data_IF_914375018179
#
_entry.id   IF_914375018179
#
_cell.length_a   1.000
_cell.length_b   1.000
_cell.length_c   1.000
_cell.angle_alpha   90.00
_cell.angle_beta   90.00
_cell.angle_gamma   90.00
#
_symmetry.space_group_name_H-M   'P 1'
#
loop_
_entity.id
_entity.type
_entity.pdbx_description
1 polymer ?
#
# COMPACT_ATOMS: atom_id res chain seq x y z
N UNK A 1 -5.24 15.64 17.26
CA UNK A 1 -5.32 14.20 16.97
C UNK A 1 -4.67 14.35 15.64
N UNK A 2 -4.13 12.68 14.84
CA UNK A 2 -4.06 12.94 13.29
C UNK A 2 -4.43 11.90 13.14
N UNK A 3 -4.93 12.03 11.79
CA UNK A 3 -6.22 11.02 10.70
C UNK A 3 -5.08 9.90 10.27
N UNK A 4 -5.60 8.93 9.67
CA UNK A 4 -5.16 7.50 8.71
C UNK A 4 -6.09 6.78 8.19
N UNK A 5 -5.80 6.57 7.07
CA UNK A 5 -6.56 5.23 6.16
C UNK A 5 -5.74 4.01 6.92
N UNK A 6 -7.19 3.55 7.14
CA UNK A 6 -7.33 2.16 7.03
C UNK A 6 -7.87 1.14 6.52
N UNK A 7 -7.11 0.16 6.23
CA UNK A 7 -7.48 -0.49 4.63
C UNK A 7 -8.24 -1.93 4.90
N UNK A 8 -9.56 -2.48 4.93
CA UNK A 8 -10.59 -3.42 5.00
C UNK A 8 -10.36 -3.97 4.10
N UNK A 9 -10.26 -5.32 3.77
CA UNK A 9 -10.72 -6.46 3.26
C UNK A 9 -12.68 -6.01 2.72
N UNK A 10 -13.03 -6.43 1.15
CA UNK A 10 -13.86 -6.53 0.73
C UNK A 10 -14.02 -7.53 -0.39
N UNK A 11 -15.19 -8.21 -0.19
CA UNK A 11 -14.94 -9.52 -1.33
C UNK A 11 -16.00 -8.88 -2.60
N UNK A 12 -16.17 -7.37 -3.08
CA UNK A 12 -16.44 -6.66 -4.10
C UNK A 12 -15.34 -5.90 -4.54
N UNK A 13 -15.98 -4.95 -5.44
CA UNK A 13 -15.24 -3.88 -6.16
C UNK A 13 -15.20 -2.72 -5.27
N UNK A 14 -14.18 -2.29 -5.10
CA UNK A 14 -12.89 -2.59 -5.56
C UNK A 14 -11.77 -3.10 -4.73
N UNK A 15 -12.07 -4.45 -4.22
CA UNK A 15 -11.81 -5.26 -3.19
C UNK A 15 -10.88 -4.40 -1.71
N UNK A 16 -11.55 -3.64 -1.18
CA UNK A 16 -10.98 -2.95 -0.23
C UNK A 16 -12.38 -2.02 -0.10
N UNK A 17 -12.28 -1.56 1.42
CA UNK A 17 -13.19 -0.43 2.31
C UNK A 17 -12.01 0.72 2.54
N UNK A 18 -11.78 1.62 2.46
CA UNK A 18 -10.96 2.70 3.12
C UNK A 18 -11.96 3.25 4.47
N UNK A 19 -11.63 3.12 5.99
CA UNK A 19 -11.67 3.87 6.87
C UNK A 19 -10.87 4.74 7.44
N UNK A 20 -11.55 6.39 7.58
CA UNK A 20 -10.27 6.74 8.24
C UNK A 20 -10.40 6.95 9.89
N UNK A 21 -9.60 6.63 10.68
CA UNK A 21 -9.27 6.72 11.93
C UNK A 21 -8.56 7.46 12.29
N UNK A 22 -9.18 8.39 13.41
CA UNK A 22 -8.62 9.43 14.39
C UNK A 22 -7.56 8.82 15.44
N UNK A 23 -6.61 9.34 15.64
CA UNK A 23 -5.79 8.50 16.83
C UNK A 23 -4.82 9.78 17.69
N UNK A 24 -4.51 9.88 18.76
CA UNK A 24 -3.14 10.03 19.39
C UNK A 24 -1.93 10.23 18.31
N UNK A 25 -1.46 11.21 18.25
CA UNK A 25 -0.36 10.96 17.31
C UNK A 25 1.17 11.24 18.27
N UNK A 26 2.11 10.33 18.56
CA UNK A 26 3.46 10.52 19.21
C UNK A 26 4.16 11.28 18.25
N UNK A 27 4.87 12.69 18.04
CA UNK A 27 6.26 13.07 17.12
C UNK A 27 7.12 12.39 17.59
N UNK A 28 8.21 12.08 16.54
CA UNK A 28 9.57 12.17 16.56
C UNK A 28 10.07 11.06 16.04
N UNK A 29 11.18 10.82 15.58
CA UNK A 29 11.84 9.72 14.72
C UNK A 29 11.83 8.32 15.43
N UNK A 30 11.79 8.12 16.67
CA UNK A 30 12.07 7.14 17.31
C UNK A 30 11.62 5.78 17.08
N UNK A 31 11.99 5.01 16.85
CA UNK A 31 11.14 3.50 16.56
C UNK A 31 10.08 3.47 17.96
N UNK A 32 10.23 3.66 18.83
CA UNK A 32 9.07 3.56 20.01
C UNK A 32 7.81 4.78 19.68
N UNK A 33 8.47 5.52 19.26
CA UNK A 33 7.49 6.60 18.69
C UNK A 33 6.80 6.42 17.45
N UNK A 34 6.78 5.66 16.76
CA UNK A 34 5.83 4.62 15.41
C UNK A 34 5.49 3.70 16.02
N UNK A 35 6.05 3.16 16.76
CA UNK A 35 5.42 1.79 17.21
C UNK A 35 3.92 2.20 18.01
N UNK A 36 3.93 3.27 19.05
CA UNK A 36 2.49 3.34 19.53
C UNK A 36 1.57 4.69 18.64
N UNK A 37 2.44 5.12 17.92
CA UNK A 37 1.56 5.88 16.49
C UNK A 37 0.19 4.60 16.22
N UNK A 38 1.05 2.76 15.85
CA UNK A 38 1.03 2.23 15.27
C UNK A 38 0.09 1.55 16.28
N UNK A 39 -0.38 1.77 17.81
CA UNK A 39 -0.85 0.97 18.66
C UNK A 39 -1.77 2.20 18.61
N UNK A 40 -1.64 3.19 18.36
CA UNK A 40 -2.96 3.92 19.00
C UNK A 40 -3.82 3.74 17.60
N UNK A 41 -3.22 3.50 16.55
CA UNK A 41 -4.12 3.70 15.73
C UNK A 41 -4.99 2.09 15.78
N UNK A 42 -4.33 1.50 15.87
CA UNK A 42 -4.78 -0.22 15.75
C UNK A 42 -6.05 -0.15 17.18
N UNK A 43 -5.56 0.05 18.23
CA UNK A 43 -6.89 0.61 19.10
C UNK A 43 -7.67 1.16 19.15
N UNK A 44 -7.68 2.18 18.20
CA UNK A 44 -8.83 3.25 17.80
C UNK A 44 -10.15 2.29 17.16
N UNK A 45 -9.33 2.00 16.26
CA UNK A 45 -10.41 1.01 15.22
C UNK A 45 -11.03 -0.03 15.77
N UNK A 46 -10.04 -0.84 16.60
CA UNK A 46 -10.61 -2.04 17.05
C UNK A 46 -12.18 -1.69 18.14
N UNK A 47 -11.70 -0.29 18.75
CA UNK A 47 -12.74 -0.16 19.87
C UNK A 47 -13.94 0.27 18.99
N UNK A 48 -13.93 1.09 17.62
CA UNK A 48 -14.68 1.24 17.03
C UNK A 48 -15.26 -0.07 16.24
N UNK A 49 -15.02 -1.02 15.87
CA UNK A 49 -15.08 -1.86 15.19
C UNK A 49 -14.45 -3.37 15.70
N UNK A 50 -14.97 -4.02 16.75
CA UNK A 50 -14.30 -4.90 17.19
C UNK A 50 -13.83 -6.40 15.99
N UNK A 51 -14.92 -6.56 15.18
CA UNK A 51 -14.75 -7.44 13.84
C UNK A 51 -13.32 -7.48 13.13
N UNK A 52 -12.85 -6.54 13.27
CA UNK A 52 -11.15 -5.90 12.13
C UNK A 52 -9.98 -6.01 12.97
N UNK A 53 -9.08 -7.26 12.85
CA UNK A 53 -8.30 -7.18 13.39
C UNK A 53 -6.51 -6.47 12.45
N UNK A 54 -6.44 -5.24 12.74
CA UNK A 54 -5.12 -4.62 12.06
C UNK A 54 -4.12 -5.24 12.07
N UNK A 55 -3.30 -5.21 10.97
CA UNK A 55 -1.66 -5.30 10.76
C UNK A 55 -1.65 -4.14 10.22
N UNK A 56 -0.30 -3.40 10.79
CA UNK A 56 0.55 -2.78 10.44
C UNK A 56 1.34 -2.99 9.86
N UNK A 57 1.63 -2.54 8.62
CA UNK A 57 2.64 -2.73 7.67
C UNK A 57 3.82 -1.53 7.38
N UNK A 58 5.08 -2.05 8.05
CA UNK A 58 5.99 -1.03 7.83
C UNK A 58 7.59 -1.60 8.43
N UNK A 59 8.74 -1.33 8.32
CA UNK A 59 9.40 -2.11 8.73
C UNK A 59 9.95 -1.06 9.80
N UNK A 60 9.03 -0.74 10.77
CA UNK A 60 9.46 -0.31 12.26
C UNK A 60 8.23 -0.95 13.30
N UNK A 61 7.27 -1.77 12.52
CA UNK A 61 5.87 -2.52 12.97
C UNK A 61 6.73 -3.56 14.12
N UNK A 62 6.04 -3.71 15.36
CA UNK A 62 6.03 -4.42 15.99
C UNK A 62 5.80 -6.26 16.10
N UNK A 63 4.82 -6.30 15.08
CA UNK A 63 3.91 -7.48 14.40
C UNK A 63 5.20 -7.78 13.01
N UNK A 64 6.20 -9.36 13.54
CA UNK A 64 6.70 -9.87 12.44
C UNK A 64 6.04 -9.84 10.97
N UNK A 65 4.85 -10.47 11.06
CA UNK A 65 3.98 -10.47 10.05
C UNK A 65 4.05 -8.82 9.16
N UNK A 66 3.43 -7.97 9.63
CA UNK A 66 3.52 -6.50 9.04
C UNK A 66 5.24 -5.79 8.91
N UNK A 67 6.03 -6.52 9.59
CA UNK A 67 7.56 -6.24 8.59
C UNK A 67 7.51 -6.81 7.43
N UNK A 68 7.41 -8.28 7.40
CA UNK A 68 7.78 -8.86 6.16
C UNK A 68 7.38 -8.30 4.98
N UNK A 69 5.74 -7.63 5.33
CA UNK A 69 4.80 -7.60 4.34
C UNK A 69 5.70 -6.15 3.81
N UNK A 70 6.53 -5.69 4.69
CA UNK A 70 7.09 -4.10 3.85
C UNK A 70 7.35 -4.19 2.61
N UNK A 71 7.19 -3.56 1.41
CA UNK A 71 7.84 -3.52 0.36
C UNK A 71 9.51 -3.18 -0.16
N UNK A 72 9.55 -3.14 1.30
CA UNK A 72 11.41 -2.72 1.34
C UNK A 72 11.80 -4.14 1.68
N UNK A 73 11.22 -5.26 2.41
CA UNK A 73 11.37 -6.52 2.44
C UNK A 73 11.22 -7.67 1.18
N UNK A 74 9.67 -7.69 0.47
CA UNK A 74 9.53 -8.68 -0.63
C UNK A 74 10.18 -8.14 -1.53
N UNK A 75 10.45 -8.91 -2.30
CA UNK A 75 11.36 -9.66 -3.56
C UNK A 75 10.26 -9.35 -4.76
N UNK A 76 10.93 -8.73 -5.96
CA UNK A 76 10.31 -9.11 -7.50
C UNK A 76 11.56 -9.69 -8.07
N UNK A 77 10.29 -10.69 -8.51
CA UNK A 77 11.15 -11.52 -9.91
C UNK A 77 10.71 -10.71 -11.27
N UNK A 78 12.08 -10.23 -12.10
CA UNK A 78 11.86 -9.93 -13.30
C UNK A 78 11.44 -10.93 -14.32
N UNK A 79 11.52 -10.84 -15.73
CA UNK A 79 11.35 -11.48 -16.79
C UNK A 79 12.90 -12.09 -17.04
N UNK A 80 13.67 -11.65 -17.03
CA UNK A 80 15.33 -12.04 -16.99
C UNK A 80 15.81 -13.37 -16.27
N UNK A 81 15.12 -13.27 -14.88
CA UNK A 81 15.05 -14.27 -13.96
C UNK A 81 15.92 -13.55 -12.73
N UNK A 82 16.07 -12.64 -13.12
CA UNK A 82 16.67 -11.17 -11.47
C UNK A 82 15.62 -11.22 -10.44
N UNK A 83 16.28 -11.10 -9.56
CA UNK A 83 15.51 -10.69 -8.07
C UNK A 83 15.34 -9.29 -7.64
N UNK A 84 15.04 -8.61 -7.55
CA UNK A 84 14.91 -7.16 -6.79
C UNK A 84 14.09 -7.20 -5.71
N UNK A 85 14.49 -5.40 -4.88
CA UNK A 85 13.75 -5.43 -3.85
C UNK A 85 12.32 -4.94 -4.54
N UNK A 86 10.89 -5.14 -4.05
CA UNK A 86 9.83 -4.63 -4.48
C UNK A 86 9.67 -3.11 -4.58
N UNK A 87 10.49 -2.59 -3.88
CA UNK A 87 10.19 -1.15 -3.58
C UNK A 87 11.48 -0.51 -4.49
N UNK A 88 12.40 -1.09 -4.97
CA UNK A 88 13.24 -0.51 -5.77
C UNK A 88 12.31 -0.77 -7.28
N UNK A 89 11.89 -1.91 -7.86
CA UNK A 89 11.10 -1.86 -8.66
C UNK A 89 10.05 -1.01 -8.74
N UNK A 90 9.19 -0.55 -8.43
CA UNK A 90 8.57 0.47 -7.95
C UNK A 90 9.43 1.90 -8.59
N UNK A 91 9.64 2.14 -7.60
CA UNK A 91 10.90 3.37 -7.93
C UNK A 91 11.70 3.88 -8.87
N UNK A 92 12.59 2.40 -9.75
CA UNK A 92 12.86 2.57 -10.81
C UNK A 92 11.27 2.56 -11.75
N UNK A 93 10.43 2.06 -11.94
CA UNK A 93 9.91 1.96 -12.96
C UNK A 93 9.09 3.71 -13.46
N UNK A 94 9.39 5.01 -12.58
CA UNK A 94 8.42 5.99 -12.47
C UNK A 94 8.91 6.50 -13.67
N UNK A 95 8.41 7.39 -14.55
CA UNK A 95 8.70 8.10 -15.35
C UNK A 95 7.63 9.73 -15.00
N UNK A 96 8.93 10.78 -15.36
CA UNK A 96 7.61 12.40 -14.87
C UNK A 96 7.93 13.24 -15.52
N UNK A 97 7.05 13.77 -16.21
CA UNK A 97 7.01 15.31 -17.03
C UNK A 97 7.13 16.43 -16.12
N UNK A 98 8.05 17.11 -17.12
CA UNK A 98 8.58 18.46 -16.61
C UNK A 98 7.36 19.52 -17.02
N UNK A 99 6.67 19.84 -16.62
CA UNK A 99 5.19 20.58 -16.88
C UNK A 99 6.09 21.95 -17.94
N UNK A 100 6.70 22.93 -17.30
CA UNK A 100 7.09 24.23 -18.51
C UNK A 100 8.13 23.65 -19.59
N UNK A 101 8.46 22.46 -19.54
CA UNK A 101 9.66 21.74 -20.88
C UNK A 101 9.07 20.87 -21.43
N UNK A 102 8.13 20.34 -20.92
CA UNK A 102 7.87 18.24 -21.38
C UNK A 102 8.74 17.38 -21.26
N UNK A 103 9.94 17.83 -20.22
CA UNK A 103 11.21 17.02 -20.03
C UNK A 103 10.37 15.57 -19.47
N UNK A 104 11.21 14.74 -20.30
CA UNK A 104 10.84 12.97 -19.32
C UNK A 104 12.08 12.71 -18.33
N UNK A 105 11.57 12.60 -17.31
CA UNK A 105 12.55 12.49 -16.48
C UNK A 105 11.78 10.70 -16.29
N UNK A 106 13.15 9.76 -16.03
CA UNK A 106 12.75 8.41 -16.00
C UNK A 106 12.72 7.61 -17.49
N UNK A 107 12.13 6.05 -17.36
CA UNK A 107 12.30 5.51 -15.85
C UNK A 107 13.89 5.14 -15.68
N UNK A 108 14.28 4.72 -14.74
CA UNK A 108 15.53 4.61 -14.04
C UNK A 108 16.21 2.94 -13.64
N UNK A 109 16.09 1.83 -15.08
CA UNK A 109 16.16 0.90 -14.58
C UNK A 109 17.63 0.59 -14.14
N UNK A 110 18.70 1.69 -14.84
CA UNK A 110 19.95 1.21 -13.95
C UNK A 110 19.91 1.98 -12.47
N UNK A 111 18.84 1.97 -11.91
CA UNK A 111 18.66 1.96 -9.97
C UNK A 111 17.82 0.75 -9.08
N UNK A 112 17.47 -0.23 -10.65
CA UNK A 112 16.91 -1.38 -10.03
C UNK A 112 17.62 -2.24 -9.24
N UNK A 113 19.00 -2.52 -9.27
CA UNK A 113 19.57 -3.47 -7.99
C UNK A 113 20.26 -2.75 -7.18
N UNK A 114 19.80 -1.92 -6.72
CA UNK A 114 19.56 -0.71 -5.65
C UNK A 114 19.28 -1.74 -4.49
N UNK A 115 18.95 -0.98 -3.07
CA UNK A 115 18.46 -1.57 -1.74
C UNK A 115 17.07 -0.41 -1.94
N UNK A 116 15.39 -0.50 -1.69
CA UNK A 116 14.74 -0.12 -1.62
C UNK A 116 14.90 1.26 -1.13
N UNK A 117 15.74 1.57 -0.04
CA UNK A 117 15.73 2.96 0.25
C UNK A 117 16.60 4.27 -0.38
N UNK A 118 17.99 3.51 -0.92
CA UNK A 118 18.79 4.03 -1.73
C UNK A 118 17.97 4.81 -2.79
N UNK A 119 17.33 3.53 -3.58
CA UNK A 119 16.60 4.08 -5.02
C UNK A 119 15.90 4.82 -4.91
N UNK A 120 14.99 4.47 -3.69
CA UNK A 120 13.75 5.53 -3.75
C UNK A 120 14.28 6.80 -3.42
N UNK A 121 15.48 7.27 -2.79
CA UNK A 121 16.40 8.55 -2.35
C UNK A 121 16.41 9.20 -3.81
N UNK A 122 17.21 8.04 -4.26
CA UNK A 122 18.06 8.65 -5.49
C UNK A 122 17.12 8.85 -6.57
N UNK A 123 15.84 8.28 -6.80
CA UNK A 123 14.71 8.66 -7.54
C UNK A 123 14.13 9.94 -7.37
N UNK A 124 13.66 10.16 -5.97
CA UNK A 124 13.60 11.24 -5.48
C UNK A 124 14.02 13.10 -5.62
N UNK A 125 15.85 12.69 -5.69
CA UNK A 125 16.37 13.64 -6.40
C UNK A 125 16.05 13.97 -7.50
N UNK A 126 16.42 12.73 -8.87
CA UNK A 126 16.93 13.18 -10.01
C UNK A 126 15.28 13.49 -10.13
N UNK A 127 13.86 13.51 -9.83
CA UNK A 127 12.91 13.54 -9.86
C UNK A 127 12.18 15.27 -9.32
N UNK A 128 13.46 15.94 -8.83
CA UNK A 128 13.18 16.81 -8.47
C UNK A 128 11.62 17.32 -7.60
N UNK A 129 11.64 16.14 -6.84
CA UNK A 129 9.84 16.09 -6.49
C UNK A 129 8.89 16.27 -6.94
N UNK A 130 8.57 16.04 -8.38
CA UNK A 130 7.60 15.63 -9.02
C UNK A 130 6.85 14.41 -8.97
N UNK A 131 5.66 14.73 -9.24
CA UNK A 131 4.49 13.48 -9.30
C UNK A 131 4.91 12.35 -10.88
N UNK A 132 4.83 11.39 -10.30
CA UNK A 132 4.91 10.40 -11.81
C UNK A 132 3.88 10.72 -12.29
N UNK A 133 3.68 10.44 -13.96
CA UNK A 133 2.85 10.14 -14.93
C UNK A 133 2.55 9.24 -15.23
N UNK A 134 3.59 8.56 -15.11
CA UNK A 134 3.68 6.89 -16.11
C UNK A 134 4.34 5.73 -15.63
N UNK A 135 4.10 4.77 -15.54
CA UNK A 135 5.32 3.89 -15.08
C UNK A 135 5.25 2.97 -16.11
N UNK A 136 7.09 2.37 -16.49
CA UNK A 136 7.64 1.47 -17.41
C UNK A 136 8.27 0.37 -16.48
N UNK A 137 8.23 -0.97 -16.87
CA UNK A 137 8.36 -1.78 -16.00
C UNK A 137 8.77 -2.64 -16.49
N UNK A 138 9.76 -3.54 -16.65
CA UNK A 138 10.68 -4.93 -17.26
C UNK A 138 10.21 -4.77 -18.87
N UNK A 139 9.53 -4.03 -19.61
CA UNK A 139 9.90 -3.93 -21.16
C UNK A 139 8.51 -3.57 -21.49
N UNK A 140 7.37 -3.13 -20.11
CA UNK A 140 6.19 -2.73 -20.30
C UNK A 140 5.63 -1.44 -19.58
N UNK A 141 4.53 -0.80 -20.53
CA UNK A 141 4.17 0.04 -20.06
C UNK A 141 2.64 -0.14 -19.19
N UNK A 142 2.32 1.10 -18.21
CA UNK A 142 1.41 0.77 -17.15
C UNK A 142 0.33 1.81 -17.22
N UNK A 143 -0.48 2.05 -18.07
CA UNK A 143 -1.67 2.97 -17.44
C UNK A 143 -2.30 3.73 -16.39
N UNK A 144 -2.18 4.57 -16.00
CA UNK A 144 -2.28 5.11 -14.46
C UNK A 144 -4.21 5.59 -14.84
N UNK A 145 -4.96 4.85 -14.74
CA UNK A 145 -6.85 5.38 -14.72
C UNK A 145 -6.58 6.45 -13.38
N UNK A 146 -7.39 7.77 -13.59
CA UNK A 146 -7.33 8.52 -12.38
C UNK A 146 -8.07 8.07 -11.57
N UNK A 147 -9.35 7.12 -11.48
CA UNK A 147 -9.82 6.53 -10.63
C UNK A 147 -9.09 5.63 -9.84
N UNK A 148 -7.97 5.18 -10.33
CA UNK A 148 -7.14 4.24 -9.71
C UNK A 148 -5.31 4.87 -10.13
N UNK A 149 -5.51 5.57 -8.74
CA UNK A 149 -3.90 6.40 -9.72
C UNK A 149 -2.51 5.80 -9.37
N UNK A 150 -3.21 4.52 -8.34
CA UNK A 150 -2.08 3.35 -7.60
C UNK A 150 -2.14 2.18 -7.85
N UNK A 151 -3.38 2.03 -9.38
CA UNK A 151 -3.40 0.42 -9.88
C UNK A 151 -2.13 -0.32 -10.07
N UNK A 152 -1.21 0.31 -10.37
CA UNK A 152 0.14 -0.34 -10.96
C UNK A 152 1.10 -0.69 -9.50
N UNK A 153 1.23 0.34 -8.79
CA UNK A 153 1.56 -0.05 -7.77
C UNK A 153 0.67 -1.39 -6.87
N UNK A 154 -0.61 -1.33 -6.95
CA UNK A 154 -1.11 -2.50 -6.34
C UNK A 154 -0.90 -4.10 -7.07
N UNK A 155 -0.94 -3.51 -8.23
CA UNK A 155 -0.43 -4.98 -9.01
C UNK A 155 1.15 -5.23 -9.18
N UNK A 156 2.15 -4.40 -8.78
CA UNK A 156 3.42 -4.99 -8.71
C UNK A 156 3.39 -5.58 -6.93
N UNK A 157 3.04 -4.83 -6.18
CA UNK A 157 2.77 -5.49 -4.77
C UNK A 157 2.07 -6.84 -4.41
N UNK A 158 1.07 -7.40 -5.44
CA UNK A 158 0.13 -8.58 -5.55
C UNK A 158 1.06 -9.17 -5.75
N UNK A 159 1.70 -9.17 -6.91
CA UNK A 159 2.67 -9.86 -7.56
C UNK A 159 4.14 -10.49 -6.81
N UNK A 160 4.06 -9.16 -6.43
CA UNK A 160 5.52 -9.33 -5.46
C UNK A 160 4.77 -10.66 -4.25
N UNK A 161 4.01 -10.47 -3.49
CA UNK A 161 3.50 -11.43 -2.73
C UNK A 161 3.04 -13.00 -3.62
N UNK A 162 2.97 -13.17 -4.95
CA UNK A 162 2.67 -14.38 -5.58
C UNK A 162 4.16 -14.86 -5.96
N UNK A 163 4.95 -13.94 -5.81
CA UNK A 163 6.49 -14.90 -6.12
C UNK A 163 7.09 -15.74 -5.22
N UNK A 164 7.64 -17.01 -5.70
CA UNK A 164 8.08 -17.90 -4.78
C UNK A 164 8.87 -17.67 -3.72
N UNK A 165 9.60 -16.36 -3.88
CA UNK A 165 10.49 -15.85 -2.96
C UNK A 165 9.83 -15.00 -1.45
N UNK A 166 8.99 -15.03 -1.92
CA UNK A 166 7.74 -14.04 -0.68
C UNK A 166 6.68 -15.40 0.13
N UNK A 167 7.03 -16.79 -0.87
CA UNK A 167 5.85 -17.81 -0.10
C UNK A 167 5.44 -17.92 1.03
N UNK A 168 6.37 -17.85 1.71
CA UNK A 168 5.73 -17.92 3.55
C UNK A 168 5.74 -17.11 3.93
N UNK A 169 5.76 -15.57 3.32
CA UNK A 169 5.23 -14.09 3.74
C UNK A 169 3.80 -13.97 3.24
N UNK A 170 3.48 -14.44 1.99
CA UNK A 170 1.89 -14.82 1.66
C UNK A 170 1.22 -15.79 2.21
N UNK A 171 1.73 -16.98 2.69
CA UNK A 171 1.06 -17.80 3.87
C UNK A 171 0.92 -17.62 5.06
N UNK A 172 1.82 -16.96 5.51
CA UNK A 172 1.95 -16.23 7.34
C UNK A 172 0.68 -15.21 6.95
N UNK A 173 0.75 -14.30 6.01
CA UNK A 173 -0.20 -13.02 5.65
C UNK A 173 -1.94 -14.25 5.51
N UNK A 174 -2.24 -15.03 4.97
CA UNK A 174 -3.37 -16.19 4.84
C UNK A 174 -3.74 -16.81 6.04
N UNK A 175 -2.50 -17.09 6.93
CA UNK A 175 -2.97 -17.78 7.91
C UNK A 175 -3.52 -16.76 9.24
N UNK A 176 -3.18 -15.27 9.25
CA UNK A 176 -2.88 -14.22 10.89
C UNK A 176 -4.35 -14.20 11.06
N UNK A 177 -4.96 -14.40 10.24
CA UNK A 177 -6.44 -13.87 10.73
C UNK A 177 -6.51 -12.20 10.64
N UNK A 178 -5.58 -11.17 10.22
CA UNK A 178 -6.20 -10.06 9.79
C UNK A 178 -7.14 -10.13 8.58
N UNK A 179 -7.90 -8.66 9.07
CA UNK A 179 -8.82 -8.40 7.86
C UNK A 179 -8.80 -6.87 7.59
N UNK A 180 -7.57 -6.35 8.10
CA UNK A 180 -7.43 -4.56 8.23
C UNK A 180 -6.54 -4.45 8.32
N UNK A 181 -5.92 -3.48 7.47
CA UNK A 181 -4.42 -2.83 7.08
C UNK A 181 -4.07 -1.53 7.00
N UNK A 182 -2.91 -1.19 7.90
CA UNK A 182 -2.45 0.37 8.14
C UNK A 182 -1.09 0.43 7.73
N UNK A 183 -0.62 1.83 7.02
CA UNK A 183 0.60 2.00 6.65
C UNK A 183 0.78 3.32 7.03
N UNK A 184 1.46 3.62 7.99
CA UNK A 184 1.97 4.30 9.04
C UNK A 184 3.65 4.99 8.21
N UNK A 185 4.28 4.76 7.70
CA UNK A 185 5.56 4.64 6.66
C UNK A 185 5.29 5.62 6.03
N UNK A 186 4.19 5.97 5.37
CA UNK A 186 3.61 6.81 4.28
C UNK A 186 2.53 7.03 4.36
N UNK A 187 2.34 8.19 3.60
CA UNK A 187 1.26 9.82 3.35
C UNK A 187 1.04 9.79 2.03
N UNK A 188 1.62 8.64 0.85
CA UNK A 188 1.44 8.26 0.04
C UNK A 188 -0.02 7.53 -0.80
N UNK A 189 -0.22 8.00 -2.05
CA UNK A 189 -1.17 7.63 -2.33
C UNK A 189 -0.72 6.00 -2.54
N UNK A 190 0.27 5.75 -3.56
CA UNK A 190 0.64 4.21 -3.43
C UNK A 190 0.51 3.39 -1.96
N UNK A 191 0.27 2.91 -1.25
CA UNK A 191 0.38 2.81 -0.11
C UNK A 191 -0.19 0.45 0.57
N UNK A 192 1.13 0.26 1.04
CA UNK A 192 1.60 -1.20 1.06
C UNK A 192 -0.07 -2.03 1.82
N UNK A 193 -0.78 -1.09 2.99
CA UNK A 193 -1.92 -1.85 3.07
C UNK A 193 -3.05 -1.47 2.25
N UNK A 194 -3.11 -1.05 1.13
CA UNK A 194 -4.50 -1.40 0.36
C UNK A 194 -4.22 -2.38 -0.51
N UNK A 195 -2.52 -2.58 -0.53
CA UNK A 195 -2.17 -3.65 -1.74
C UNK A 195 -2.82 -4.99 -0.52
N UNK A 196 -2.03 -5.34 0.62
CA UNK A 196 -2.67 -6.34 1.10
C UNK A 196 -3.87 -6.75 1.40
N UNK A 197 -4.94 -5.54 1.35
CA UNK A 197 -6.28 -5.79 1.04
C UNK A 197 -7.08 -6.50 0.29
N UNK A 198 -6.46 -5.36 -0.66
CA UNK A 198 -6.64 -6.17 -2.18
C UNK A 198 -6.33 -8.06 -2.23
N UNK A 199 -5.15 -7.60 -1.85
CA UNK A 199 -4.48 -9.53 -2.08
C UNK A 199 -5.44 -10.48 -1.43
N UNK A 200 -5.60 -10.11 -0.39
CA UNK A 200 -6.82 -10.82 0.84
C UNK A 200 -8.21 -11.46 0.27
N UNK A 201 -8.69 -10.50 -0.09
CA UNK A 201 -9.59 -10.10 -0.91
C UNK A 201 -9.64 -11.02 -2.12
N UNK A 202 -8.36 -11.16 -2.78
CA UNK A 202 -8.65 -11.73 -4.15
C UNK A 202 -8.36 -13.13 -3.72
N UNK A 203 -7.95 -13.57 -3.27
CA UNK A 203 -7.73 -14.76 -2.09
C UNK A 203 -8.88 -15.49 -1.81
N UNK A 204 -9.26 -14.68 -0.65
CA UNK A 204 -10.88 -14.69 -0.80
C UNK A 204 -12.46 -15.32 -1.67
N UNK A 205 -12.18 -14.66 -2.54
CA UNK A 205 -12.46 -14.46 -3.85
C UNK A 205 -12.24 -15.62 -5.24
N UNK A 206 -11.56 -16.33 -5.14
CA UNK A 206 -10.66 -16.87 -5.67
C UNK A 206 -10.06 -16.27 -7.29
N UNK A 207 -9.78 -14.97 -6.86
CA UNK A 207 -9.66 -14.41 -8.75
C UNK A 207 -8.19 -14.04 -8.27
N UNK A 208 -7.40 -14.30 -7.68
CA UNK A 208 -5.82 -14.28 -7.31
C UNK A 208 -5.30 -14.48 -8.39
N UNK A 209 -5.70 -15.77 -9.59
CA UNK A 209 -5.08 -15.53 -10.75
C UNK A 209 -4.92 -14.69 -11.65
N UNK A 210 -6.04 -13.94 -11.74
CA UNK A 210 -6.41 -12.41 -12.54
C UNK A 210 -5.37 -11.42 -12.50
N UNK A 211 -4.56 -11.93 -11.01
CA UNK A 211 -3.50 -10.50 -11.10
C UNK A 211 -1.99 -11.29 -11.23
N UNK A 212 -2.09 -12.48 -12.41
CA UNK A 212 -0.84 -12.38 -13.02
C UNK A 212 -0.62 -12.09 -14.34
N UNK A 213 -1.54 -11.35 -14.63
CA UNK A 213 -0.99 -10.58 -15.92
C UNK A 213 -2.17 -9.30 -16.08
N UNK A 214 -1.34 -8.29 -16.14
CA UNK A 214 -1.72 -6.63 -15.93
C UNK A 214 -3.16 -6.67 -16.58
N UNK A 215 -3.61 -7.53 -17.81
CA UNK A 215 -4.85 -7.12 -18.42
C UNK A 215 -6.00 -7.59 -17.74
N UNK A 216 -5.69 -8.70 -17.32
CA UNK A 216 -6.58 -9.44 -16.70
C UNK A 216 -6.71 -8.68 -14.96
N UNK A 217 -5.83 -8.17 -14.68
CA UNK A 217 -6.02 -7.23 -13.44
C UNK A 217 -6.57 -6.24 -13.58
N UNK A 218 -6.30 -5.60 -14.63
CA UNK A 218 -7.43 -3.98 -15.16
C UNK A 218 -8.67 -4.84 -15.21
N UNK A 219 -8.92 -5.38 -15.78
CA UNK A 219 -10.35 -5.76 -15.83
C UNK A 219 -10.99 -5.89 -14.25
N UNK A 220 -10.58 -6.53 -13.58
CA UNK A 220 -11.05 -6.52 -11.62
C UNK A 220 -11.67 -5.36 -11.66
N UNK A 221 -10.56 -4.30 -12.17
CA UNK A 221 -10.66 -2.87 -11.72
C UNK A 221 -11.66 -1.76 -12.57
N UNK A 222 -12.12 -2.18 -13.08
CA UNK A 222 -12.96 -1.82 -14.20
C UNK A 222 -12.47 -1.03 -15.12
N UNK A 223 -11.17 -1.03 -15.75
CA UNK A 223 -10.03 -0.22 -16.84
C UNK A 223 -10.48 -0.37 -18.39
N UNK A 224 -11.18 0.21 -18.99
CA UNK A 224 -10.62 0.62 -20.66
C UNK A 224 -9.92 0.77 -20.96
N UNK A 225 -8.96 0.30 -21.49
CA UNK A 225 -8.16 1.19 -22.69
C UNK A 225 -8.62 1.77 -24.01
N UNK A 226 -9.46 1.65 -23.95
CA UNK A 226 -10.26 2.57 -25.41
C UNK A 226 -11.27 3.82 -24.96
N UNK A 227 -11.21 3.74 -23.48
CA UNK A 227 -11.75 4.66 -22.91
C UNK A 227 -11.58 6.29 -22.63
N UNK A 228 -11.33 7.52 -22.87
CA UNK A 228 -10.25 8.87 -22.39
C UNK A 228 -9.56 8.64 -21.32
N UNK A 229 -10.55 7.95 -20.04
CA UNK A 229 -9.79 8.10 -18.83
C UNK A 229 -9.59 6.77 -18.10
N UNK A 230 -9.25 5.75 -19.17
CA UNK A 230 -9.54 4.21 -19.25
C UNK A 230 -10.67 3.74 -18.08
N UNK A 231 -11.93 4.41 -17.70
CA UNK A 231 -12.68 3.91 -17.06
C UNK A 231 -13.78 3.08 -17.82
N UNK A 232 -14.02 2.08 -17.26
CA UNK A 232 -15.25 1.58 -18.15
C UNK A 232 -16.67 1.82 -16.87
N UNK A 233 -17.34 1.29 -17.35
CA UNK A 233 -19.31 1.15 -16.49
C UNK A 233 -18.84 0.74 -15.14
N UNK A 234 -19.29 2.15 -14.06
CA UNK A 234 -19.27 1.80 -12.43
C UNK A 234 -17.53 1.79 -12.26
N UNK A 235 -16.64 2.32 -12.80
CA UNK A 235 -15.35 2.09 -12.20
C UNK A 235 -15.28 3.33 -11.12
N UNK A 236 -16.06 4.12 -11.28
CA UNK A 236 -16.16 5.25 -10.25
C UNK A 236 -16.96 4.72 -8.67
N UNK A 237 -17.53 3.48 -8.82
CA UNK A 237 -18.46 3.21 -7.80
C UNK A 237 -17.82 2.39 -6.56
N UNK A 238 -17.76 2.95 -5.26
CA UNK A 238 -17.21 2.64 -4.15
C UNK A 238 -15.56 2.83 -4.12
N UNK A 239 -15.01 3.70 -5.22
CA UNK A 239 -13.98 3.83 -5.06
C UNK A 239 -13.68 5.48 -4.37
N UNK A 240 -13.01 5.64 -3.39
CA UNK A 240 -12.74 6.94 -2.66
C UNK A 240 -12.11 7.68 -3.78
N UNK A 241 -12.31 8.95 -3.84
CA UNK A 241 -12.09 10.07 -4.99
C UNK A 241 -11.24 10.83 -4.26
N UNK A 242 -10.03 12.06 -4.50
CA UNK A 242 -9.05 12.60 -3.60
C UNK A 242 -10.32 14.01 -3.80
N UNK A 243 -11.16 14.46 -4.81
CA UNK A 243 -12.18 15.46 -4.73
C UNK A 243 -13.02 14.94 -3.95
N UNK A 244 -13.49 16.74 -3.23
CA UNK A 244 -15.00 16.71 -2.36
C UNK A 244 -16.34 15.93 -2.87
N UNK A 245 -16.36 15.42 -3.78
CA UNK A 245 -17.58 14.78 -4.95
C UNK A 245 -17.73 12.79 -4.38
N UNK A 246 -16.88 12.15 -3.88
CA UNK A 246 -17.40 11.12 -3.58
C UNK A 246 -17.48 11.52 -2.13
N UNK A 247 -18.60 10.16 -2.04
CA UNK A 247 -18.90 9.70 -0.72
C UNK A 247 -18.54 10.05 0.76
N UNK A 248 -18.90 10.18 1.78
CA UNK A 248 -18.53 10.62 2.72
C UNK A 248 -17.37 8.67 3.23
N UNK A 249 -15.71 8.84 3.11
CA UNK A 249 -14.77 8.13 3.43
C UNK A 249 -15.36 7.54 4.97
N UNK A 250 -15.72 6.72 5.30
CA UNK A 250 -16.27 6.34 6.70
C UNK A 250 -15.61 6.35 7.80
N UNK A 251 -15.68 7.26 8.73
CA UNK A 251 -14.70 7.76 10.06
C UNK A 251 -15.49 7.20 11.09
N UNK A 252 -14.59 6.86 11.71
CA UNK A 252 -14.96 6.19 13.24
C UNK A 252 -14.46 7.25 14.05
N UNK A 253 -15.22 6.78 15.62
CA UNK A 253 -14.52 8.17 16.54
C UNK A 253 -13.62 7.35 17.23
N UNK A 254 -12.86 8.69 17.38
CA UNK A 254 -11.57 8.21 18.60
C UNK A 254 -11.97 7.92 19.76
N UNK A 255 -11.44 7.16 20.77
CA UNK A 255 -11.60 6.57 22.14
C UNK A 255 -10.52 6.91 23.44
N UNK A 256 -9.99 6.74 22.52
CA UNK A 256 -8.32 6.55 23.17
C UNK A 256 -7.59 8.02 23.63
N UNK A 257 -7.05 8.38 24.75
CA UNK A 257 -5.79 9.82 24.59
C UNK A 257 -4.40 8.97 25.03
N UNK A 258 -3.47 10.09 24.74
CA UNK A 258 -2.00 9.74 24.38
C UNK A 258 -1.57 8.66 26.02
N UNK A 259 -2.01 9.49 27.00
CA UNK A 259 -1.89 8.66 28.40
C UNK A 259 -2.23 6.87 28.22
N UNK A 260 -3.24 6.77 27.46
CA UNK A 260 -3.84 5.14 27.58
C UNK A 260 -2.92 4.30 26.83
N UNK A 261 -2.85 5.26 25.78
CA UNK A 261 -1.93 4.63 24.79
C UNK A 261 -0.42 4.21 24.94
N UNK A 262 0.27 5.37 25.86
CA UNK A 262 1.70 5.06 26.29
C UNK A 262 1.55 3.67 27.12
N UNK A 263 0.63 3.90 28.31
CA UNK A 263 0.33 2.36 29.43
C UNK A 263 0.24 1.51 28.78
N UNK A 264 -0.41 0.97 27.67
CA UNK A 264 -0.68 -0.35 26.53
C UNK A 264 0.66 -0.71 26.20
N UNK A 265 1.49 0.46 25.25
CA UNK A 265 2.39 0.44 24.69
C UNK A 265 3.59 -0.34 26.15
N UNK A 266 3.56 0.44 27.05
CA UNK A 266 4.70 -0.04 27.79
C UNK A 266 4.48 -1.56 28.64
N UNK A 267 3.03 -1.56 28.90
CA UNK A 267 3.11 -2.78 28.96
C UNK A 267 3.44 -3.94 28.19
N UNK A 268 2.82 -4.33 26.70
CA UNK A 268 2.88 -5.05 25.85
C UNK A 268 4.86 -4.89 25.41
N UNK A 269 5.51 -3.92 25.52
CA UNK A 269 6.85 -3.88 25.59
C UNK A 269 7.53 -4.87 26.62
N UNK A 270 6.97 -5.16 28.02
CA UNK A 270 7.37 -5.74 29.17
C UNK A 270 7.31 -7.15 29.15
N UNK A 271 6.48 -7.53 28.03
CA UNK A 271 5.82 -8.93 27.57
C UNK A 271 6.79 -9.58 26.75
N UNK A 272 7.37 -8.20 25.70
CA UNK A 272 8.11 -8.80 24.18
C UNK A 272 9.59 -8.99 24.84
N UNK A 273 10.15 -8.48 25.83
CA UNK A 273 11.66 -8.59 27.03
C UNK A 273 11.59 -10.04 27.69
#
# INVERSE_FOLDING_TARGET
MAERSVFLIKNCYPFYEEVIVPFPWFGGFALAQKQRNALSLKMNLEAACPQYNVCEISSGSLDPVGRSLSAMSLSKRMSDGTVVVMESAFQSSRIYCVPQTGEVIGPFPELLGLDGRACKKTVKEASCGLHSCEYMFDGMSFPTPDFHPSLFYDYLYINALMEPENAEVAENLRRSGYNAFSDLATKSLNTQARSCAIYLSLCENGLLEQAADYDSFMKLFRVDLTAPNYAATGAYEDVPMSDAQSGCRRRVSARFSECEVKQRYDELRRVLV
#
